data_IF_552643273599
#
_entry.id   IF_552643273599
#
_cell.length_a   1.000
_cell.length_b   1.000
_cell.length_c   1.000
_cell.angle_alpha   90.00
_cell.angle_beta   90.00
_cell.angle_gamma   90.00
#
_symmetry.space_group_name_H-M   'P 1'
#
loop_
_entity.id
_entity.type
_entity.pdbx_description
1 polymer ?
#
# COMPACT_ATOMS: atom_id res chain seq x y z
N UNK A 1 62.87 -79.73 -27.48
CA UNK A 1 62.78 -77.82 -26.83
C UNK A 1 61.97 -77.37 -27.21
N UNK A 2 60.76 -76.92 -26.17
CA UNK A 2 59.86 -76.14 -26.21
C UNK A 2 59.95 -74.85 -25.03
N UNK A 3 60.04 -73.70 -25.48
CA UNK A 3 59.66 -72.43 -25.05
C UNK A 3 58.64 -71.98 -24.40
N UNK A 4 58.18 -71.80 -23.45
CA UNK A 4 56.55 -71.07 -23.21
C UNK A 4 56.84 -70.14 -22.95
N UNK A 5 56.42 -68.98 -23.18
CA UNK A 5 56.24 -67.27 -22.97
C UNK A 5 54.87 -66.99 -21.93
N UNK A 6 55.30 -67.20 -20.84
CA UNK A 6 53.81 -66.22 -20.20
C UNK A 6 53.71 -64.79 -20.11
N UNK A 7 52.34 -64.69 -20.79
CA UNK A 7 51.89 -63.09 -21.16
C UNK A 7 51.57 -63.03 -19.75
N UNK A 8 52.07 -61.75 -18.70
CA UNK A 8 51.73 -60.57 -17.78
C UNK A 8 50.20 -60.19 -18.25
N UNK A 9 49.16 -60.21 -18.31
CA UNK A 9 47.96 -59.59 -18.48
C UNK A 9 48.04 -58.48 -16.57
N UNK A 10 48.54 -57.18 -17.29
CA UNK A 10 48.59 -55.93 -16.07
C UNK A 10 46.99 -55.72 -16.67
N UNK A 11 46.05 -55.92 -15.78
CA UNK A 11 44.71 -55.06 -15.33
C UNK A 11 44.65 -54.01 -14.71
N UNK A 12 44.75 -52.39 -15.15
CA UNK A 12 44.90 -51.02 -14.96
C UNK A 12 43.29 -50.92 -14.37
N UNK A 13 43.23 -50.86 -12.76
CA UNK A 13 42.08 -50.18 -12.32
C UNK A 13 41.83 -48.81 -12.58
N UNK A 14 41.41 -47.97 -13.48
CA UNK A 14 40.50 -47.29 -13.51
C UNK A 14 39.86 -46.80 -12.08
N UNK A 15 40.04 -46.11 -11.47
CA UNK A 15 38.83 -45.56 -10.44
C UNK A 15 38.49 -44.17 -10.73
N UNK A 16 37.59 -43.74 -11.85
CA UNK A 16 36.89 -42.65 -12.49
C UNK A 16 36.59 -42.36 -11.16
N UNK A 17 37.20 -41.28 -10.76
CA UNK A 17 36.12 -40.11 -9.14
C UNK A 17 35.31 -39.05 -10.60
N UNK A 18 33.92 -39.88 -10.38
CA UNK A 18 32.95 -38.88 -10.92
C UNK A 18 32.54 -37.60 -9.60
N UNK A 19 33.20 -36.70 -10.20
CA UNK A 19 32.78 -35.43 -10.03
C UNK A 19 31.54 -34.89 -9.83
N UNK A 20 30.59 -35.28 -8.87
CA UNK A 20 29.31 -35.14 -8.78
C UNK A 20 29.14 -33.69 -9.10
N UNK A 21 28.63 -32.82 -10.48
CA UNK A 21 28.65 -31.28 -10.82
C UNK A 21 27.12 -31.37 -9.81
N UNK A 22 27.54 -30.84 -8.57
CA UNK A 22 26.86 -30.05 -8.11
C UNK A 22 25.77 -28.91 -8.87
N UNK A 23 25.01 -29.01 -9.15
CA UNK A 23 24.56 -28.20 -9.80
C UNK A 23 23.31 -26.83 -8.46
N UNK A 24 24.41 -25.82 -8.43
CA UNK A 24 23.85 -24.55 -7.61
C UNK A 24 22.26 -24.31 -8.00
N UNK A 25 21.92 -24.36 -6.84
CA UNK A 25 20.54 -24.27 -6.57
C UNK A 25 20.08 -22.60 -7.68
N UNK A 26 19.09 -22.99 -8.18
CA UNK A 26 18.39 -21.94 -9.09
C UNK A 26 18.32 -20.74 -8.47
N UNK A 27 18.54 -19.60 -8.30
CA UNK A 27 17.54 -18.76 -7.49
C UNK A 27 16.13 -18.56 -7.89
N UNK A 28 15.52 -17.73 -6.12
CA UNK A 28 14.12 -17.97 -6.61
C UNK A 28 14.04 -16.46 -7.12
N UNK A 29 13.27 -16.37 -8.35
CA UNK A 29 13.05 -14.84 -8.59
C UNK A 29 11.73 -14.17 -8.24
N UNK A 30 11.59 -13.23 -7.59
CA UNK A 30 11.04 -12.24 -7.32
C UNK A 30 10.88 -11.30 -7.88
N UNK A 31 9.71 -11.02 -8.14
CA UNK A 31 8.94 -9.03 -8.74
C UNK A 31 8.29 -8.54 -8.03
N UNK A 32 8.50 -7.57 -7.34
CA UNK A 32 8.22 -6.45 -6.74
C UNK A 32 7.00 -5.59 -7.48
N UNK A 33 6.17 -5.55 -7.63
CA UNK A 33 5.33 -4.18 -8.16
C UNK A 33 4.06 -3.62 -6.82
N UNK A 34 4.96 -1.95 -6.87
CA UNK A 34 4.16 -1.35 -6.09
C UNK A 34 4.56 0.21 -5.81
N UNK A 35 4.28 0.97 -4.74
CA UNK A 35 5.00 1.93 -4.57
C UNK A 35 6.25 2.60 -4.13
N UNK A 36 6.48 4.11 -3.10
CA UNK A 36 7.37 4.20 -2.19
C UNK A 36 7.44 3.15 -1.09
N UNK A 37 6.42 2.77 -0.64
CA UNK A 37 6.47 1.80 0.44
C UNK A 37 7.25 0.45 0.32
N UNK A 38 7.31 0.11 -1.33
CA UNK A 38 8.22 -1.29 -1.96
C UNK A 38 9.51 -0.64 -2.39
N UNK A 39 10.00 0.94 -2.73
CA UNK A 39 11.21 1.04 -3.29
C UNK A 39 12.16 1.95 -1.66
N UNK A 40 11.09 2.46 -1.13
CA UNK A 40 11.92 2.74 0.51
C UNK A 40 13.19 2.23 1.24
N UNK A 41 14.30 2.26 1.00
CA UNK A 41 15.66 1.74 1.83
C UNK A 41 15.69 0.66 1.13
N UNK A 42 15.19 0.40 -0.33
CA UNK A 42 15.47 -0.53 -1.35
C UNK A 42 15.13 -2.09 -0.71
N UNK A 43 13.72 -2.43 -0.29
CA UNK A 43 12.78 -3.36 0.71
C UNK A 43 13.50 -4.39 -0.54
N UNK A 44 13.16 -4.84 -1.55
CA UNK A 44 13.36 -5.71 -2.47
C UNK A 44 15.19 -6.55 -2.16
N UNK A 45 15.84 -5.42 -2.13
CA UNK A 45 17.26 -6.14 -1.58
C UNK A 45 17.69 -6.37 -0.28
N UNK A 46 16.60 -5.96 0.81
CA UNK A 46 16.69 -6.05 2.11
C UNK A 46 16.14 -7.54 2.37
N UNK A 47 14.89 -7.81 1.39
CA UNK A 47 14.77 -9.15 1.22
C UNK A 47 15.68 -10.38 0.74
N UNK A 48 16.17 -10.01 -0.44
CA UNK A 48 17.05 -10.69 -0.75
C UNK A 48 18.48 -11.27 -0.34
N UNK A 49 18.92 -10.08 1.10
CA UNK A 49 20.02 -10.20 1.84
C UNK A 49 19.46 -11.30 3.12
N UNK A 50 18.04 -10.93 3.56
CA UNK A 50 17.65 -11.96 4.40
C UNK A 50 17.80 -13.22 3.66
N UNK A 51 17.04 -13.60 2.87
CA UNK A 51 17.13 -14.78 2.11
C UNK A 51 18.53 -15.74 1.68
N UNK A 52 19.32 -14.85 1.58
CA UNK A 52 20.54 -15.08 1.36
C UNK A 52 21.59 -15.45 2.74
N UNK A 53 20.96 -14.69 3.87
CA UNK A 53 21.70 -15.44 5.24
C UNK A 53 20.98 -16.80 5.97
N UNK A 54 19.93 -17.52 4.94
CA UNK A 54 19.37 -18.12 5.10
C UNK A 54 19.82 -19.14 4.17
N UNK A 55 20.62 -18.74 3.33
CA UNK A 55 21.86 -19.86 2.44
C UNK A 55 20.23 -19.97 1.02
N UNK A 56 19.49 -18.89 0.27
CA UNK A 56 18.63 -18.94 -0.51
C UNK A 56 19.33 -17.73 -1.28
N UNK A 57 19.83 -18.14 -2.71
CA UNK A 57 19.94 -17.12 -3.66
C UNK A 57 18.28 -16.81 -4.55
N UNK A 58 18.37 -14.95 -3.71
CA UNK A 58 17.10 -14.78 -4.21
C UNK A 58 17.41 -13.71 -5.55
N UNK A 59 16.95 -13.60 -6.74
CA UNK A 59 17.31 -12.44 -7.47
C UNK A 59 15.99 -11.88 -7.68
N UNK A 60 15.95 -10.55 -7.07
CA UNK A 60 14.77 -9.51 -6.64
C UNK A 60 14.73 -8.16 -8.44
N UNK A 61 13.79 -7.99 -8.46
CA UNK A 61 13.31 -6.93 -9.60
C UNK A 61 12.30 -5.97 -8.65
N UNK A 62 12.08 -4.78 -9.33
CA UNK A 62 11.14 -3.84 -8.85
C UNK A 62 10.67 -3.14 -9.83
N UNK A 63 9.41 -3.04 -10.02
CA UNK A 63 8.58 -1.88 -10.74
C UNK A 63 8.05 -0.88 -9.72
N UNK A 64 8.00 0.12 -9.51
CA UNK A 64 7.74 0.85 -8.59
C UNK A 64 7.45 2.42 -8.97
N UNK A 65 6.29 3.14 -8.66
CA UNK A 65 6.50 4.91 -8.80
C UNK A 65 5.86 5.34 -7.31
N UNK A 66 6.73 6.28 -7.18
CA UNK A 66 5.68 7.05 -6.09
C UNK A 66 4.39 7.30 -6.29
N UNK A 67 3.78 7.17 -4.83
CA UNK A 67 1.96 7.60 -5.29
C UNK A 67 1.22 7.01 -5.84
N UNK A 68 1.89 6.38 -6.72
CA UNK A 68 0.98 5.17 -7.63
C UNK A 68 0.34 4.03 -7.19
N UNK A 69 -1.18 3.44 -7.75
CA UNK A 69 -1.69 2.39 -7.12
C UNK A 69 -1.92 1.24 -8.45
N UNK A 70 -2.13 -0.04 -8.09
CA UNK A 70 -1.31 -0.83 -9.03
C UNK A 70 -2.25 -0.59 -10.05
N UNK A 71 -3.39 -0.32 -10.26
CA UNK A 71 -4.21 0.17 -11.51
C UNK A 71 -3.17 0.78 -12.38
N UNK A 72 -2.76 2.05 -11.59
CA UNK A 72 -1.71 3.08 -12.72
C UNK A 72 -0.60 2.41 -12.74
N UNK A 73 0.05 2.13 -12.70
CA UNK A 73 1.55 0.36 -12.60
C UNK A 73 0.99 0.09 -13.68
N UNK A 74 -0.59 -1.00 -13.56
CA UNK A 74 -0.62 -1.94 -14.82
C UNK A 74 -0.98 -0.96 -15.96
N UNK A 75 -1.07 0.24 -16.17
CA UNK A 75 -1.01 0.60 -17.70
C UNK A 75 0.10 1.40 -18.19
N UNK A 76 1.45 0.69 -17.50
CA UNK A 76 3.23 0.93 -18.16
C UNK A 76 2.86 -0.43 -18.91
N UNK A 77 3.12 0.13 -19.80
CA UNK A 77 3.64 -1.05 -21.27
C UNK A 77 4.95 -1.85 -20.09
N UNK A 78 6.03 -1.54 -19.39
CA UNK A 78 6.84 -2.26 -18.96
C UNK A 78 6.27 -3.50 -17.79
N UNK A 79 5.30 -3.07 -17.20
CA UNK A 79 4.86 -4.34 -16.22
C UNK A 79 4.26 -5.26 -17.24
N UNK A 80 3.69 -5.49 -18.08
CA UNK A 80 3.53 -6.58 -18.88
C UNK A 80 4.37 -7.30 -19.48
N UNK A 81 5.33 -6.54 -20.25
CA UNK A 81 6.78 -7.24 -20.33
C UNK A 81 7.31 -7.91 -19.14
N UNK A 82 7.63 -7.25 -18.18
CA UNK A 82 8.58 -7.82 -17.41
C UNK A 82 7.81 -8.85 -16.68
N UNK A 83 6.07 -8.86 -16.25
CA UNK A 83 5.65 -10.21 -16.25
C UNK A 83 5.85 -11.29 -16.84
N UNK A 84 5.72 -11.25 -18.52
CA UNK A 84 5.52 -11.61 -19.27
C UNK A 84 7.37 -12.86 -19.37
N UNK A 85 8.36 -12.17 -19.66
CA UNK A 85 9.01 -12.68 -20.18
C UNK A 85 10.26 -13.05 -18.88
N UNK A 86 9.82 -12.47 -17.26
CA UNK A 86 10.31 -12.68 -16.30
C UNK A 86 10.36 -14.14 -15.93
N UNK A 87 9.99 -14.86 -15.72
CA UNK A 87 9.74 -16.68 -15.44
C UNK A 87 9.98 -16.16 -13.98
N UNK A 88 9.29 -15.40 -13.01
CA UNK A 88 8.80 -14.78 -12.25
C UNK A 88 8.46 -16.32 -10.97
N UNK A 89 8.99 -16.69 -10.14
CA UNK A 89 8.77 -17.36 -8.98
C UNK A 89 7.72 -16.86 -8.20
N UNK A 90 7.62 -15.70 -8.07
CA UNK A 90 6.94 -15.04 -6.94
C UNK A 90 6.66 -13.93 -7.52
N UNK A 91 5.11 -13.14 -7.74
CA UNK A 91 5.32 -11.42 -7.86
C UNK A 91 4.61 -11.04 -6.51
N UNK A 92 5.01 -10.05 -6.07
CA UNK A 92 4.80 -9.31 -4.90
C UNK A 92 4.06 -8.22 -5.22
N UNK A 93 2.70 -7.99 -4.69
CA UNK A 93 1.97 -6.70 -5.12
C UNK A 93 1.41 -6.40 -3.90
N UNK A 94 1.54 -4.45 -3.92
CA UNK A 94 2.05 -3.43 -2.87
C UNK A 94 0.90 -2.39 -3.14
N UNK A 95 -0.08 -2.24 -2.87
CA UNK A 95 -1.44 -1.36 -3.30
C UNK A 95 -1.15 0.04 -2.69
N UNK A 96 -1.29 1.42 -2.62
CA UNK A 96 -1.08 2.68 -2.46
C UNK A 96 -1.77 2.59 -0.88
N UNK A 97 -0.91 3.87 -0.40
CA UNK A 97 -1.23 4.00 1.08
C UNK A 97 -2.49 4.62 1.56
N UNK A 98 -3.42 4.84 0.37
CA UNK A 98 -5.02 5.43 0.18
C UNK A 98 -5.85 4.47 0.83
N UNK A 99 -5.28 2.77 0.26
CA UNK A 99 -6.37 1.98 0.47
C UNK A 99 -6.57 2.09 2.51
N UNK A 100 -7.80 1.72 3.00
CA UNK A 100 -7.89 2.00 4.28
C UNK A 100 -9.20 2.23 4.40
N UNK A 101 -9.50 3.01 5.82
CA UNK A 101 -10.60 3.57 6.22
C UNK A 101 -10.63 4.99 6.16
N UNK A 102 -11.73 5.77 5.53
CA UNK A 102 -12.41 6.76 5.54
C UNK A 102 -13.57 7.27 6.13
N UNK A 103 -13.75 7.90 6.74
CA UNK A 103 -15.07 8.29 7.76
C UNK A 103 -15.78 8.94 6.21
N UNK A 104 -17.45 8.41 6.12
CA UNK A 104 -18.09 8.98 5.62
C UNK A 104 -19.63 9.75 6.21
N UNK A 105 -19.96 10.54 6.35
CA UNK A 105 -20.82 10.93 7.45
C UNK A 105 -21.00 10.05 8.79
N UNK A 106 -19.84 10.03 9.05
CA UNK A 106 -19.58 9.95 10.60
C UNK A 106 -19.44 8.27 10.54
N UNK A 107 -19.76 7.51 9.32
CA UNK A 107 -19.49 6.33 9.16
C UNK A 107 -17.80 5.72 8.67
N UNK A 108 -17.57 4.64 9.11
CA UNK A 108 -15.81 4.49 8.65
C UNK A 108 -16.18 3.68 7.45
N UNK A 109 -16.02 3.66 6.25
CA UNK A 109 -15.90 2.89 5.18
C UNK A 109 -14.62 2.19 4.78
N UNK A 110 -14.53 1.80 3.98
CA UNK A 110 -13.37 0.75 3.15
C UNK A 110 -13.18 1.70 2.26
N UNK A 111 -11.75 2.44 2.31
CA UNK A 111 -11.63 3.55 1.25
C UNK A 111 -11.05 2.56 -0.12
N UNK A 112 -11.50 2.52 -1.31
CA UNK A 112 -11.19 1.70 -2.62
C UNK A 112 -11.17 0.48 -2.84
N UNK A 113 -11.28 -0.24 -1.51
CA UNK A 113 -11.55 -1.63 -1.66
C UNK A 113 -11.56 -2.36 -3.05
N UNK A 114 -12.89 -2.06 -3.73
CA UNK A 114 -13.07 -2.22 -5.03
C UNK A 114 -11.96 -2.09 -6.17
N UNK A 115 -11.81 -1.19 -5.93
CA UNK A 115 -11.13 -0.77 -7.05
C UNK A 115 -9.65 -1.48 -7.07
N UNK A 116 -9.02 -2.01 -6.15
CA UNK A 116 -7.98 -2.64 -5.02
C UNK A 116 -8.48 -4.31 -5.47
N UNK A 117 -9.64 -4.63 -5.51
CA UNK A 117 -9.74 -6.45 -5.47
C UNK A 117 -9.87 -6.19 -7.07
N UNK A 118 -9.80 -5.28 -7.78
CA UNK A 118 -9.90 -5.36 -9.37
C UNK A 118 -8.94 -5.30 -9.81
N UNK A 119 -7.94 -4.35 -9.30
CA UNK A 119 -6.15 -4.47 -10.28
C UNK A 119 -5.76 -6.13 -9.11
N UNK A 120 -5.97 -6.60 -8.47
CA UNK A 120 -5.38 -8.15 -7.57
C UNK A 120 -5.97 -9.05 -8.66
N UNK A 121 -7.36 -8.99 -9.39
CA UNK A 121 -8.34 -10.08 -10.15
C UNK A 121 -7.07 -9.47 -11.39
N UNK A 122 -7.03 -8.44 -12.10
CA UNK A 122 -6.05 -8.49 -13.07
C UNK A 122 -4.56 -8.79 -12.91
N UNK A 123 -4.23 -8.72 -12.25
CA UNK A 123 -2.41 -9.32 -11.93
C UNK A 123 -2.51 -10.52 -11.65
N UNK A 124 -3.56 -11.05 -11.01
CA UNK A 124 -3.42 -12.66 -10.88
C UNK A 124 -4.08 -13.85 -12.27
N UNK A 125 -4.31 -12.62 -12.93
CA UNK A 125 -5.05 -13.40 -14.27
C UNK A 125 -3.64 -13.67 -15.24
N UNK A 126 -3.05 -12.55 -15.16
CA UNK A 126 -1.28 -12.91 -16.09
C UNK A 126 -0.63 -13.37 -15.09
N UNK A 127 -0.17 -13.61 -14.04
CA UNK A 127 0.63 -14.01 -12.80
C UNK A 127 -0.14 -15.43 -12.82
N UNK A 128 -1.18 -15.73 -13.09
CA UNK A 128 -1.07 -17.42 -13.38
C UNK A 128 -0.77 -17.83 -14.53
N UNK A 129 -1.13 -16.98 -15.69
CA UNK A 129 -0.61 -17.38 -16.82
C UNK A 129 1.12 -17.63 -17.75
N UNK A 130 1.73 -16.73 -16.63
CA UNK A 130 3.08 -17.35 -16.86
C UNK A 130 3.84 -18.42 -15.61
N UNK A 131 3.07 -18.71 -15.16
CA UNK A 131 2.85 -19.95 -13.57
C UNK A 131 3.45 -19.09 -12.66
N UNK A 132 3.51 -17.90 -12.37
CA UNK A 132 4.36 -17.59 -11.21
C UNK A 132 2.94 -17.90 -10.06
N UNK A 133 3.82 -16.91 -8.31
CA UNK A 133 2.70 -17.22 -7.74
C UNK A 133 2.59 -15.68 -7.53
N UNK A 134 0.83 -15.11 -7.03
CA UNK A 134 1.28 -13.95 -6.21
C UNK A 134 1.27 -13.98 -4.95
N UNK A 135 1.58 -12.43 -4.54
CA UNK A 135 1.79 -12.75 -3.09
C UNK A 135 1.90 -11.27 -2.50
N UNK A 136 0.10 -11.25 -1.53
CA UNK A 136 -0.01 -9.90 -1.58
C UNK A 136 1.04 -8.87 -0.43
N UNK A 137 1.63 -7.93 -0.06
CA UNK A 137 1.86 -7.05 0.67
C UNK A 137 1.29 -6.19 1.15
N UNK A 138 0.48 -6.58 2.37
CA UNK A 138 -0.23 -6.25 3.36
C UNK A 138 0.49 -4.75 3.99
N UNK A 139 0.14 -3.60 4.01
CA UNK A 139 1.07 -2.71 4.33
C UNK A 139 0.49 -2.10 5.49
N UNK A 140 0.86 -1.28 6.02
CA UNK A 140 0.39 -0.72 7.86
C UNK A 140 -0.32 1.03 7.58
N UNK A 141 -1.16 0.95 8.51
CA UNK A 141 -2.01 2.20 8.69
C UNK A 141 -0.76 3.45 9.16
N UNK A 142 -0.95 4.71 8.32
CA UNK A 142 -0.29 5.90 8.96
C UNK A 142 -0.50 5.79 10.15
N UNK A 143 1.06 6.54 10.81
CA UNK A 143 1.17 7.37 12.39
C UNK A 143 0.12 7.63 12.81
N UNK A 144 -0.51 8.64 12.40
CA UNK A 144 -1.43 9.01 13.12
C UNK A 144 -3.04 8.69 12.67
N UNK A 145 -2.99 7.76 12.31
CA UNK A 145 -4.25 6.80 11.97
C UNK A 145 -4.15 5.50 12.06
N UNK A 146 -3.51 4.68 12.84
CA UNK A 146 -3.82 3.62 13.68
C UNK A 146 -4.88 2.35 13.19
N UNK A 147 -6.35 3.24 13.56
CA UNK A 147 -7.34 3.00 13.82
C UNK A 147 -7.67 2.19 11.95
N UNK A 148 -7.59 2.76 10.88
CA UNK A 148 -7.20 2.00 9.62
C UNK A 148 -6.79 1.08 9.34
N UNK A 149 -5.70 0.18 10.13
CA UNK A 149 -5.19 -0.81 9.63
C UNK A 149 -6.22 -2.21 9.96
N UNK A 150 -7.39 -2.01 10.85
CA UNK A 150 -8.39 -2.87 10.40
C UNK A 150 -8.94 -3.00 9.08
N UNK A 151 -9.09 -2.10 8.39
CA UNK A 151 -9.56 -1.84 7.42
C UNK A 151 -8.59 -2.10 5.82
N UNK A 152 -7.14 -2.10 6.12
CA UNK A 152 -6.17 -2.48 5.81
C UNK A 152 -6.01 -4.10 5.69
N UNK A 153 -6.27 -4.56 6.36
CA UNK A 153 -6.09 -5.89 6.70
C UNK A 153 -7.65 -6.81 5.90
N UNK A 154 -8.53 -6.22 6.23
CA UNK A 154 -10.15 -6.55 5.45
C UNK A 154 -9.94 -6.72 4.50
N UNK A 155 -9.60 -5.55 3.62
CA UNK A 155 -9.45 -5.35 1.95
C UNK A 155 -8.48 -6.75 1.49
N UNK A 156 -7.04 -6.50 1.85
CA UNK A 156 -5.88 -7.52 1.67
C UNK A 156 -6.44 -9.34 2.21
N UNK A 157 -7.43 -9.28 2.95
CA UNK A 157 -7.68 -10.97 3.48
C UNK A 157 -8.54 -11.05 2.41
N UNK A 158 -9.74 -10.33 2.37
CA UNK A 158 -11.28 -10.83 1.17
C UNK A 158 -10.54 -10.78 -0.21
N UNK A 159 -9.72 -10.35 -0.59
CA UNK A 159 -9.27 -10.84 -2.12
C UNK A 159 -8.12 -12.03 -1.70
N UNK A 160 -7.63 -11.90 -0.84
CA UNK A 160 -6.93 -13.36 -0.61
C UNK A 160 -7.33 -14.58 -0.54
N UNK A 161 -8.68 -14.29 0.16
CA UNK A 161 -9.77 -15.44 0.19
C UNK A 161 -10.30 -15.46 -1.31
N UNK A 162 -11.13 -14.85 -1.56
CA UNK A 162 -11.46 -15.16 -2.87
C UNK A 162 -10.61 -15.64 -3.97
N UNK A 163 -9.40 -15.12 -4.00
CA UNK A 163 -8.48 -15.94 -4.98
C UNK A 163 -7.20 -17.07 -4.91
N UNK A 164 -7.48 -17.12 -3.38
CA UNK A 164 -6.48 -18.03 -2.65
C UNK A 164 -5.17 -17.78 -2.64
N UNK A 165 -5.14 -17.13 -2.31
CA UNK A 165 -3.69 -16.18 -2.54
C UNK A 165 -2.85 -15.71 -1.09
N UNK A 166 -1.75 -15.89 -1.01
CA UNK A 166 -0.82 -16.18 0.28
C UNK A 166 -0.47 -14.06 0.46
N UNK A 167 -0.82 -13.84 1.97
CA UNK A 167 -0.71 -12.15 2.05
C UNK A 167 0.69 -12.88 3.34
N UNK A 168 1.33 -11.91 3.10
CA UNK A 168 2.53 -11.13 3.59
C UNK A 168 2.19 -10.10 4.65
N UNK A 169 1.61 -10.59 5.89
CA UNK A 169 1.05 -9.52 6.59
C UNK A 169 2.11 -8.09 7.53
N UNK A 170 2.75 -7.70 7.17
CA UNK A 170 3.67 -6.41 6.98
C UNK A 170 2.81 -5.51 8.03
N UNK A 171 1.42 -5.32 7.76
CA UNK A 171 0.93 -4.43 8.45
C UNK A 171 0.55 -4.69 9.91
N UNK A 172 0.45 -6.23 10.11
CA UNK A 172 -0.30 -6.40 11.47
C UNK A 172 1.12 -6.90 11.99
N UNK A 173 2.11 -6.82 11.72
CA UNK A 173 3.69 -6.93 12.29
C UNK A 173 3.70 -5.47 12.77
N UNK A 174 3.73 -4.71 11.95
CA UNK A 174 3.82 -3.45 12.53
C UNK A 174 2.66 -2.46 13.61
N UNK A 175 1.33 -2.96 13.29
CA UNK A 175 0.46 -2.83 14.62
C UNK A 175 1.24 -3.43 16.14
N UNK A 176 1.30 -4.65 16.29
CA UNK A 176 2.10 -5.26 16.97
C UNK A 176 3.93 -4.29 17.60
N UNK A 177 4.15 -4.05 16.85
CA UNK A 177 5.41 -3.33 17.00
C UNK A 177 5.41 -2.06 17.31
N UNK A 178 4.06 -1.43 17.63
CA UNK A 178 3.58 -0.05 17.44
C UNK A 178 3.09 -0.20 19.32
N UNK A 179 2.35 -1.00 18.98
CA UNK A 179 1.92 -1.70 20.92
C UNK A 179 3.34 -2.36 21.95
N UNK A 180 3.45 -2.79 21.43
CA UNK A 180 4.78 -3.37 21.97
C UNK A 180 5.84 -1.99 22.68
N UNK A 181 6.08 -1.36 21.76
CA UNK A 181 7.30 -0.22 21.66
C UNK A 181 6.87 0.99 20.58
N UNK A 182 5.83 1.43 21.47
CA UNK A 182 5.48 2.85 20.96
C UNK A 182 6.14 3.80 20.66
N UNK A 183 7.73 3.67 20.92
CA UNK A 183 8.76 4.88 20.91
C UNK A 183 9.32 4.61 19.53
N UNK A 184 9.31 3.40 18.99
CA UNK A 184 9.84 2.69 17.92
C UNK A 184 9.26 3.78 16.83
N UNK A 185 10.82 4.45 16.25
CA UNK A 185 10.17 5.11 15.13
C UNK A 185 10.56 4.34 13.91
N UNK A 186 8.92 3.44 13.38
CA UNK A 186 8.97 3.01 12.38
C UNK A 186 8.69 3.82 11.18
N UNK A 187 7.78 4.74 11.44
CA UNK A 187 7.68 5.62 10.56
C UNK A 187 8.36 7.08 10.41
N UNK A 188 8.83 7.30 9.08
CA UNK A 188 9.44 8.77 9.02
C UNK A 188 8.49 9.82 9.30
N UNK A 189 9.70 11.13 9.19
CA UNK A 189 8.25 12.72 10.13
C UNK A 189 7.21 12.47 9.52
N UNK A 190 7.41 12.03 7.99
CA UNK A 190 6.31 12.26 7.39
C UNK A 190 4.79 11.35 8.28
N UNK A 191 4.77 10.42 8.93
CA UNK A 191 4.12 9.47 9.14
C UNK A 191 3.33 8.50 8.29
N UNK A 192 4.10 8.21 7.28
CA UNK A 192 3.90 7.73 6.26
C UNK A 192 4.84 6.60 5.76
N UNK A 193 5.83 6.83 5.13
CA UNK A 193 7.08 6.01 5.06
C UNK A 193 7.79 5.43 6.21
N UNK A 194 8.27 4.50 5.62
CA UNK A 194 8.96 3.66 6.63
C UNK A 194 10.57 4.34 6.94
N UNK A 195 11.00 4.13 8.20
CA UNK A 195 12.54 4.39 8.20
C UNK A 195 13.15 3.05 7.66
N UNK A 196 14.34 3.09 8.18
CA UNK A 196 15.12 1.83 7.61
C UNK A 196 14.74 0.64 9.08
N UNK A 197 14.10 1.46 10.14
CA UNK A 197 13.92 0.20 11.26
C UNK A 197 12.54 -0.60 10.86
N UNK A 198 11.80 0.18 10.19
CA UNK A 198 10.44 -0.27 9.46
C UNK A 198 10.63 -0.90 8.12
N UNK A 199 11.50 -0.53 6.80
CA UNK A 199 12.09 -1.69 6.43
C UNK A 199 12.39 -2.74 6.80
N UNK A 200 13.14 -2.82 7.64
CA UNK A 200 13.86 -4.36 8.03
C UNK A 200 12.46 -5.12 8.49
N UNK A 201 11.60 -4.59 9.26
CA UNK A 201 10.76 -5.17 10.10
C UNK A 201 9.69 -5.72 8.37
N UNK A 202 9.64 -4.78 7.68
CA UNK A 202 8.53 -5.64 6.37
C UNK A 202 9.45 -6.48 5.45
N UNK A 203 11.06 -6.09 5.66
CA UNK A 203 11.70 -7.46 4.97
C UNK A 203 11.76 -8.33 5.58
N UNK A 204 11.59 -8.54 7.31
CA UNK A 204 11.63 -10.02 7.51
C UNK A 204 10.42 -10.50 7.41
N UNK A 205 9.06 -10.11 7.47
CA UNK A 205 7.71 -10.56 6.93
C UNK A 205 7.63 -11.39 5.83
N UNK A 206 8.01 -10.23 4.75
CA UNK A 206 8.54 -10.76 3.38
C UNK A 206 9.38 -12.13 3.26
N UNK A 207 10.41 -11.77 4.06
CA UNK A 207 11.29 -12.89 3.55
C UNK A 207 10.67 -14.43 4.28
N UNK A 208 10.25 -14.12 4.98
CA UNK A 208 9.32 -15.36 6.01
C UNK A 208 8.12 -16.11 5.14
N UNK A 209 7.73 -15.19 4.44
CA UNK A 209 6.29 -15.30 3.28
C UNK A 209 6.92 -16.16 2.40
N UNK A 210 7.94 -15.37 1.32
CA UNK A 210 8.87 -15.97 0.32
C UNK A 210 9.32 -17.10 0.52
N UNK A 211 9.93 -17.62 1.77
CA UNK A 211 10.45 -18.62 2.22
C UNK A 211 9.59 -19.76 2.40
N UNK A 212 8.32 -19.55 3.03
CA UNK A 212 7.31 -20.35 3.39
C UNK A 212 8.15 -21.25 4.62
N UNK A 213 8.55 -20.35 5.59
CA UNK A 213 8.99 -20.35 6.95
C UNK A 213 9.40 -19.37 7.42
N UNK A 214 9.04 -19.97 9.07
CA UNK A 214 9.87 -18.83 10.16
C UNK A 214 11.14 -18.92 10.23
N UNK A 215 11.74 -17.82 9.50
CA UNK A 215 13.30 -17.68 9.76
C UNK A 215 14.13 -17.17 11.13
N UNK A 216 15.06 -17.34 11.27
CA UNK A 216 15.77 -17.32 12.48
C UNK A 216 17.15 -16.69 12.95
N UNK A 217 18.18 -16.22 13.32
CA UNK A 217 18.95 -15.81 13.55
C UNK A 217 19.59 -15.10 12.26
N UNK A 218 18.61 -14.23 11.76
CA UNK A 218 18.61 -12.78 10.73
C UNK A 218 19.56 -11.71 11.26
N UNK A 219 20.68 -11.45 10.09
CA UNK A 219 21.03 -10.46 10.58
C UNK A 219 20.95 -8.91 10.53
N UNK A 220 21.28 -8.20 11.87
CA UNK A 220 20.88 -6.75 12.31
C UNK A 220 21.40 -5.91 11.34
N UNK A 221 22.04 -5.98 10.43
CA UNK A 221 23.06 -5.21 9.68
C UNK A 221 22.87 -5.66 7.99
N UNK A 222 22.16 -5.18 7.43
CA UNK A 222 22.11 -5.26 6.27
C UNK A 222 22.74 -4.38 4.96
N UNK A 223 23.12 -4.39 4.06
CA UNK A 223 23.84 -3.53 2.53
C UNK A 223 23.15 -4.30 1.59
N UNK A 224 23.12 -3.26 0.51
CA UNK A 224 22.62 -3.23 -0.99
C UNK A 224 22.67 -2.26 -1.61
N UNK A 225 22.29 -2.45 -2.66
CA UNK A 225 22.32 -0.35 -3.49
C UNK A 225 21.18 -0.05 -3.16
N UNK A 226 21.77 1.04 -2.74
CA UNK A 226 20.87 2.27 -2.31
C UNK A 226 19.38 2.63 -3.26
N UNK A 227 18.53 3.33 -3.08
CA UNK A 227 17.58 4.44 -4.03
C UNK A 227 18.26 5.57 -3.93
N UNK A 228 18.17 5.99 -5.38
CA UNK A 228 18.71 7.25 -6.11
C UNK A 228 17.43 8.45 -5.36
N UNK A 229 17.94 9.78 -5.95
CA UNK A 229 16.59 10.53 -5.57
C UNK A 229 15.99 10.75 -6.36
N UNK A 230 16.19 9.80 -7.77
CA UNK A 230 15.11 9.46 -9.13
C UNK A 230 14.18 8.45 -8.63
N UNK A 231 13.88 7.86 -7.52
CA UNK A 231 13.65 6.53 -6.68
C UNK A 231 14.05 5.61 -7.87
N UNK A 232 15.33 5.27 -8.02
CA UNK A 232 15.49 4.18 -8.83
C UNK A 232 16.93 3.41 -7.68
N UNK A 233 17.03 2.39 -8.48
CA UNK A 233 18.40 1.30 -7.45
C UNK A 233 19.38 2.04 -8.29
N UNK A 234 20.32 2.07 -7.16
CA UNK A 234 21.98 2.96 -7.47
C UNK A 234 22.81 2.02 -7.50
N UNK A 235 23.14 1.21 -8.58
CA UNK A 235 24.01 0.14 -8.92
C UNK A 235 25.32 0.31 -8.70
N UNK A 236 25.62 1.99 -9.34
CA UNK A 236 27.05 2.09 -8.80
C UNK A 236 27.60 1.86 -8.07
N UNK A 237 27.07 2.22 -6.75
CA UNK A 237 27.57 1.93 -5.20
C UNK A 237 26.99 1.03 -3.99
N UNK A 238 27.47 0.54 -3.13
CA UNK A 238 26.65 -0.69 -2.08
C UNK A 238 26.37 0.53 -0.89
N UNK A 239 25.81 0.59 0.18
CA UNK A 239 25.20 1.56 0.91
C UNK A 239 24.41 0.13 2.16
N UNK A 240 24.76 0.82 3.60
CA UNK A 240 24.16 0.08 4.77
C UNK A 240 22.68 0.38 4.39
N UNK A 241 21.76 -0.66 3.77
CA UNK A 241 20.57 -0.20 4.09
C UNK A 241 19.73 -0.29 5.17
N UNK A 242 20.48 -1.07 6.69
CA UNK A 242 19.52 -1.54 7.74
C UNK A 242 21.12 -1.62 8.74
N UNK A 243 20.74 -0.98 9.85
CA UNK A 243 21.91 -1.71 10.79
C UNK A 243 20.68 -0.65 12.16
N UNK A 244 20.49 -2.12 12.24
CA UNK A 244 20.02 -1.94 13.95
C UNK A 244 20.88 -2.86 15.60
N UNK A 245 20.41 -2.52 16.22
CA UNK A 245 20.84 -2.85 17.74
C UNK A 245 20.45 -4.50 17.86
N UNK A 246 20.56 -5.23 18.18
CA UNK A 246 21.06 -6.57 17.97
C UNK A 246 19.20 -6.81 18.37
N UNK A 247 18.94 -6.33 19.91
CA UNK A 247 18.09 -6.58 20.84
C UNK A 247 16.90 -6.49 20.06
N UNK A 248 16.84 -4.81 19.47
CA UNK A 248 16.17 -4.17 18.57
C UNK A 248 15.30 -5.00 16.95
N UNK A 249 16.60 -6.30 16.82
CA UNK A 249 16.52 -6.64 15.64
C UNK A 249 15.79 -7.93 15.76
N UNK A 250 16.08 -8.86 16.89
CA UNK A 250 15.21 -9.98 17.47
C UNK A 250 14.09 -9.39 17.69
N UNK A 251 13.79 -8.11 18.70
CA UNK A 251 12.30 -8.53 18.49
C UNK A 251 11.34 -8.15 17.47
N UNK A 252 12.02 -7.50 16.65
CA UNK A 252 11.39 -7.35 15.01
C UNK A 252 11.18 -8.60 14.57
N UNK A 253 12.36 -9.40 14.24
CA UNK A 253 12.40 -10.77 13.74
C UNK A 253 11.23 -11.78 14.49
N UNK A 254 11.00 -11.63 15.30
CA UNK A 254 10.26 -12.17 16.55
C UNK A 254 8.80 -12.08 16.14
N UNK A 255 8.54 -10.66 15.83
CA UNK A 255 7.35 -10.28 15.66
C UNK A 255 6.43 -10.48 14.57
N UNK A 256 7.55 -10.19 13.24
CA UNK A 256 7.48 -10.88 12.14
C UNK A 256 7.28 -12.00 11.66
N UNK A 257 8.01 -12.85 12.19
CA UNK A 257 8.09 -14.51 12.27
C UNK A 257 6.52 -14.79 13.31
N UNK A 258 6.42 -14.50 14.04
CA UNK A 258 4.53 -14.50 14.95
C UNK A 258 3.62 -14.30 13.71
N UNK A 259 3.94 -13.15 13.21
CA UNK A 259 2.92 -12.60 12.39
C UNK A 259 2.40 -13.28 11.08
N UNK A 260 3.82 -13.73 10.39
CA UNK A 260 3.74 -15.17 9.43
C UNK A 260 3.26 -15.96 9.37
N UNK A 261 3.86 -16.59 10.93
CA UNK A 261 3.19 -17.74 11.32
C UNK A 261 1.39 -18.33 11.57
N UNK A 262 0.93 -17.11 12.41
CA UNK A 262 -0.31 -16.63 12.61
C UNK A 262 -1.14 -16.90 10.73
N UNK A 263 -0.85 -16.42 10.04
CA UNK A 263 -1.37 -16.77 8.04
C UNK A 263 -0.97 -17.73 7.86
N UNK A 264 0.27 -18.35 7.93
CA UNK A 264 0.63 -19.23 7.15
C UNK A 264 -0.57 -20.59 8.02
N UNK A 265 -0.64 -20.69 9.37
CA UNK A 265 -1.26 -21.43 9.65
C UNK A 265 -2.54 -21.44 9.28
N UNK A 266 -3.19 -20.90 8.74
CA UNK A 266 -4.67 -20.54 8.16
C UNK A 266 -4.58 -20.25 6.78
N UNK A 267 -3.88 -21.20 6.28
CA UNK A 267 -3.33 -21.40 4.74
C UNK A 267 -2.94 -20.28 3.85
N UNK A 268 -2.46 -19.03 4.57
CA UNK A 268 -2.01 -18.11 3.83
C UNK A 268 -3.11 -16.32 3.97
N UNK A 269 -4.13 -16.66 3.99
CA UNK A 269 -4.99 -15.52 4.65
C UNK A 269 -5.81 -16.03 5.95
N UNK A 270 -6.12 -14.98 6.65
CA UNK A 270 -7.11 -14.93 7.45
C UNK A 270 -8.48 -14.55 7.21
N UNK A 271 -9.48 -15.11 7.83
CA UNK A 271 -10.93 -14.86 7.85
C UNK A 271 -11.41 -13.67 8.86
N UNK A 272 -11.16 -12.70 7.94
CA UNK A 272 -11.58 -11.70 9.02
C UNK A 272 -13.13 -10.75 8.94
N UNK A 273 -14.03 -10.47 10.03
CA UNK A 273 -14.98 -9.81 9.60
C UNK A 273 -15.18 -8.44 9.48
N UNK A 274 -15.55 -8.10 8.05
CA UNK A 274 -15.91 -6.76 7.86
C UNK A 274 -15.62 -5.93 9.29
N UNK A 275 -14.84 -4.69 8.96
CA UNK A 275 -14.36 -3.94 10.06
C UNK A 275 -16.07 -3.43 10.46
N UNK A 276 -16.70 -3.61 11.66
CA UNK A 276 -17.88 -2.73 12.35
C UNK A 276 -17.25 -1.73 12.54
N UNK A 277 -18.02 -1.17 11.56
CA UNK A 277 -17.93 0.80 12.07
C UNK A 277 -18.72 0.53 13.60
N UNK A 278 -17.73 0.44 14.66
CA UNK A 278 -18.72 1.29 16.08
C UNK A 278 -18.71 2.51 15.41
N UNK A 279 -19.26 2.79 14.83
CA UNK A 279 -20.72 4.53 14.87
C UNK A 279 -20.44 4.41 16.23
N UNK A 280 -19.32 5.21 16.94
CA UNK A 280 -19.88 5.87 18.36
C UNK A 280 -21.39 6.19 18.18
N UNK A 281 -22.05 6.08 18.81
CA UNK A 281 -23.90 6.04 18.15
C UNK A 281 -23.91 7.34 17.35
N UNK A 282 -24.49 7.02 15.99
CA UNK A 282 -24.52 8.21 15.02
C UNK A 282 -24.75 9.36 15.72
N UNK A 283 -23.82 9.98 16.05
CA UNK A 283 -23.73 11.66 15.78
C UNK A 283 -24.48 12.07 14.96
N UNK A 284 -25.90 12.01 14.65
CA UNK A 284 -26.51 11.99 13.60
C UNK A 284 -26.13 13.13 12.51
N UNK A 285 -25.67 12.86 11.77
CA UNK A 285 -25.77 13.88 10.41
C UNK A 285 -26.64 14.89 10.93
N UNK A 286 -26.57 15.95 11.32
CA UNK A 286 -27.87 16.59 11.58
C UNK A 286 -28.76 16.26 10.49
N UNK A 287 -30.18 16.62 11.34
CA UNK A 287 -31.19 16.34 10.52
C UNK A 287 -31.30 17.31 9.26
N UNK A 288 -30.28 17.76 8.20
CA UNK A 288 -30.39 18.62 7.22
C UNK A 288 -31.42 19.31 6.74
N UNK A 289 -31.87 19.97 6.40
CA UNK A 289 -33.09 20.76 5.87
C UNK A 289 -32.54 21.41 4.48
N UNK A 290 -33.62 21.63 3.67
CA UNK A 290 -33.33 22.60 2.55
C UNK A 290 -33.79 24.12 2.82
N UNK A 291 -31.92 24.86 2.64
CA UNK A 291 -31.77 25.80 2.88
C UNK A 291 -32.54 26.83 1.88
N UNK A 292 -32.99 27.81 2.65
CA UNK A 292 -33.61 29.09 1.71
C UNK A 292 -31.98 30.10 0.68
N UNK A 293 -32.39 30.44 -0.09
CA UNK A 293 -31.83 30.86 -0.90
C UNK A 293 -30.77 32.07 -0.16
N UNK A 294 -31.30 33.12 0.24
CA UNK A 294 -30.35 34.00 1.50
C UNK A 294 -29.89 33.08 2.66
N UNK A 295 -29.72 32.41 2.66
CA UNK A 295 -29.14 31.03 3.96
C UNK A 295 -28.24 31.02 3.64
N UNK A 296 -27.78 30.33 2.28
CA UNK A 296 -26.64 29.70 1.46
C UNK A 296 -25.82 30.82 0.97
N UNK A 297 -26.39 32.20 0.53
CA UNK A 297 -25.13 32.85 0.18
C UNK A 297 -24.86 33.40 1.17
N UNK A 298 -23.09 33.78 0.97
CA UNK A 298 -22.24 34.22 1.56
C UNK A 298 -20.86 33.17 1.85
N UNK A 299 -19.95 33.49 2.56
CA UNK A 299 -18.87 32.95 2.53
C UNK A 299 -18.39 31.46 3.84
N UNK A 300 -18.71 30.52 3.39
CA UNK A 300 -18.36 29.54 4.35
C UNK A 300 -17.03 29.24 4.42
N UNK A 301 -16.69 28.95 5.66
CA UNK A 301 -14.74 28.35 6.44
C UNK A 301 -15.15 27.49 7.20
N UNK A 302 -13.94 26.14 7.04
CA UNK A 302 -14.18 25.53 7.88
C UNK A 302 -12.87 24.76 7.70
N UNK A 303 -12.67 23.01 8.70
CA UNK A 303 -12.18 22.17 8.25
C UNK A 303 -12.70 21.23 7.03
N UNK A 304 -11.75 21.13 6.46
CA UNK A 304 -11.66 19.66 5.30
C UNK A 304 -10.88 18.39 5.78
N UNK A 305 -11.21 17.16 5.90
CA UNK A 305 -9.99 16.13 5.80
C UNK A 305 -10.07 15.18 4.79
N UNK A 306 -8.90 15.55 3.99
CA UNK A 306 -9.26 14.63 2.44
C UNK A 306 -8.11 13.53 2.70
N UNK A 307 -8.60 12.00 2.81
CA UNK A 307 -7.55 11.16 3.93
C UNK A 307 -7.20 11.30 4.89
N UNK A 308 -6.21 11.27 5.26
CA UNK A 308 -5.38 11.86 6.28
C UNK A 308 -5.15 13.18 6.48
N UNK A 309 -5.37 14.00 6.01
CA UNK A 309 -4.62 15.50 5.08
C UNK A 309 -5.50 16.35 5.33
N UNK A 310 -5.29 17.04 7.02
CA UNK A 310 -6.36 18.30 7.62
C UNK A 310 -5.84 19.35 6.49
N UNK A 311 -7.14 19.70 5.57
CA UNK A 311 -6.97 20.99 5.42
C UNK A 311 -8.07 22.32 5.51
N UNK A 312 -7.75 23.33 5.10
CA UNK A 312 -9.20 23.76 5.49
C UNK A 312 -9.65 24.24 3.98
N UNK A 313 -11.19 24.44 4.41
CA UNK A 313 -12.02 24.91 3.01
C UNK A 313 -12.72 26.43 2.70
N UNK A 314 -12.67 26.45 1.60
CA UNK A 314 -13.91 28.16 1.67
C UNK A 314 -14.44 27.76 0.81
N UNK A 315 -15.68 28.09 0.73
CA UNK A 315 -16.85 28.08 -0.10
C UNK A 315 -17.05 29.33 -0.31
N UNK A 316 -17.18 29.87 -1.76
CA UNK A 316 -18.39 31.64 -1.67
C UNK A 316 -19.43 31.24 -2.44
N UNK A 317 -20.63 30.79 -2.12
CA UNK A 317 -21.51 30.89 -2.18
C UNK A 317 -22.35 31.73 -2.77
N UNK A 318 -23.29 31.99 -4.29
CA UNK A 318 -24.26 32.78 -4.47
C UNK A 318 -25.94 31.78 -4.68
N UNK A 319 -26.39 32.22 -3.88
CA UNK A 319 -27.65 31.44 -4.52
C UNK A 319 -28.42 32.03 -5.77
N UNK A 320 -28.60 31.28 -7.20
CA UNK A 320 -29.21 31.46 -8.20
C UNK A 320 -30.83 31.28 -8.12
N UNK A 321 -31.20 30.47 -7.31
CA UNK A 321 -33.01 30.46 -7.00
C UNK A 321 -32.92 29.26 -5.91
N UNK A 322 -34.39 28.73 -5.92
CA UNK A 322 -34.52 27.88 -4.57
C UNK A 322 -33.83 26.63 -4.87
N UNK A 323 -33.38 26.14 -6.38
CA UNK A 323 -33.09 24.86 -6.49
C UNK A 323 -31.39 24.69 -7.04
N UNK A 324 -30.59 26.10 -7.08
CA UNK A 324 -29.60 26.05 -8.00
C UNK A 324 -28.81 27.00 -6.82
N UNK A 325 -27.57 26.87 -6.99
CA UNK A 325 -26.23 27.30 -6.33
C UNK A 325 -25.38 27.90 -7.01
N UNK A 326 -24.23 29.04 -7.13
CA UNK A 326 -23.05 28.61 -7.70
C UNK A 326 -22.19 29.23 -6.97
N UNK A 327 -20.88 29.19 -7.22
CA UNK A 327 -19.70 29.98 -6.56
C UNK A 327 -18.61 29.91 -6.92
N UNK A 328 -16.97 29.69 -5.93
CA UNK A 328 -15.91 29.69 -5.96
C UNK A 328 -15.49 28.57 -4.61
N UNK A 329 -14.81 27.75 -4.62
CA UNK A 329 -14.50 26.91 -3.62
C UNK A 329 -12.61 27.16 -3.38
N UNK A 330 -12.26 26.94 -2.11
CA UNK A 330 -10.86 26.64 -2.20
C UNK A 330 -10.37 25.51 -1.23
N UNK A 331 -9.35 24.94 -1.72
CA UNK A 331 -8.89 24.08 -0.28
C UNK A 331 -7.52 24.47 -0.26
N UNK A 332 -6.63 24.66 0.99
CA UNK A 332 -5.14 24.94 1.54
C UNK A 332 -5.35 23.91 2.50
N UNK A 333 -3.80 23.05 2.06
CA UNK A 333 -3.35 22.22 3.09
C UNK A 333 -3.06 22.82 4.56
N UNK A 334 -2.60 22.33 5.94
CA UNK A 334 -2.17 22.71 7.02
C UNK A 334 -1.20 23.06 7.06
N UNK A 335 0.05 23.31 6.08
CA UNK A 335 0.85 24.19 6.35
C UNK A 335 0.94 25.50 5.63
N UNK A 336 -0.17 25.25 4.53
CA UNK A 336 -0.27 26.77 3.70
C UNK A 336 0.28 26.88 2.54
N UNK A 337 0.85 25.42 2.16
CA UNK A 337 2.01 25.11 0.77
C UNK A 337 1.28 24.90 -0.16
N UNK A 338 0.60 24.43 -0.21
CA UNK A 338 -0.27 24.27 -1.18
C UNK A 338 -1.48 24.62 -1.38
N UNK A 339 -2.13 25.64 -2.29
CA UNK A 339 -3.27 25.87 -2.67
C UNK A 339 -4.22 25.61 -3.40
N UNK A 340 -5.16 25.10 -3.84
CA UNK A 340 -6.15 24.76 -4.78
C UNK A 340 -7.46 25.66 -4.73
N UNK A 341 -7.79 26.56 -6.19
CA UNK A 341 -9.18 27.05 -5.95
C UNK A 341 -9.69 27.12 -7.17
N UNK A 342 -10.99 27.32 -7.12
CA UNK A 342 -11.66 27.31 -8.58
C UNK A 342 -13.13 27.64 -8.42
N UNK A 343 -14.08 27.60 -10.06
CA UNK A 343 -15.32 28.10 -10.03
C UNK A 343 -15.78 26.41 -9.50
N UNK A 344 -16.91 26.66 -9.11
CA UNK A 344 -17.95 25.37 -8.99
C UNK A 344 -18.84 25.21 -10.39
N UNK A 345 -18.70 24.01 -11.15
CA UNK A 345 -19.30 23.71 -12.48
C UNK A 345 -20.36 23.38 -12.19
N UNK A 346 -20.85 22.92 -11.00
CA UNK A 346 -22.17 22.85 -10.60
C UNK A 346 -22.77 22.90 -9.47
N UNK A 347 -23.80 23.27 -8.84
CA UNK A 347 -24.09 23.67 -7.95
C UNK A 347 -25.95 23.45 -7.79
N UNK A 348 -26.55 22.20 -7.01
CA UNK A 348 -27.64 21.87 -6.82
C UNK A 348 -28.29 21.79 -4.85
N UNK A 349 -29.61 22.82 -4.85
CA UNK A 349 -29.92 22.93 -3.39
C UNK A 349 -30.85 21.44 -3.53
N UNK A 350 -30.34 20.70 -2.64
CA UNK A 350 -31.33 19.64 -2.27
C UNK A 350 -32.31 19.41 -1.03
N UNK A 351 -32.90 18.22 -0.78
CA UNK A 351 -33.70 18.68 0.73
C UNK A 351 -33.30 19.04 1.47
N UNK A 352 -31.89 18.54 1.75
CA UNK A 352 -31.37 18.56 2.98
C UNK A 352 -30.23 19.59 2.91
N UNK A 353 -29.29 20.24 2.09
CA UNK A 353 -28.50 21.00 1.82
C UNK A 353 -28.19 21.29 0.70
N UNK A 354 -26.64 21.01 -0.01
CA UNK A 354 -26.15 21.24 -1.26
C UNK A 354 -25.40 19.91 -1.88
N UNK A 355 -25.44 19.94 -3.03
CA UNK A 355 -24.70 19.03 -4.09
C UNK A 355 -24.14 19.88 -5.00
N UNK A 356 -22.31 19.82 -4.89
CA UNK A 356 -21.58 20.44 -6.10
C UNK A 356 -20.43 19.59 -6.46
N UNK A 357 -20.66 20.26 -7.81
CA UNK A 357 -19.06 19.53 -8.71
C UNK A 357 -18.22 20.34 -9.21
N UNK A 358 -16.43 19.88 -8.71
CA UNK A 358 -15.43 20.83 -8.71
C UNK A 358 -14.77 19.86 -9.92
N UNK A 359 -14.28 20.30 -11.10
CA UNK A 359 -13.53 20.12 -12.20
C UNK A 359 -11.89 20.54 -11.87
N UNK A 360 -11.03 19.83 -11.62
CA UNK A 360 -9.51 20.10 -11.45
C UNK A 360 -9.17 20.80 -12.72
N UNK A 361 -8.01 21.37 -12.07
CA UNK A 361 -7.39 22.60 -12.99
C UNK A 361 -6.01 22.76 -12.87
N UNK A 362 -5.95 21.46 -12.80
CA UNK A 362 -4.23 20.88 -12.81
C UNK A 362 -3.97 20.70 -14.63
N UNK A 363 -4.78 20.39 -15.42
CA UNK A 363 -5.05 19.93 -16.52
C UNK A 363 -5.35 18.66 -16.50
N UNK A 364 -5.34 18.01 -15.66
CA UNK A 364 -6.36 16.69 -15.54
C UNK A 364 -7.38 16.60 -15.30
N UNK A 365 -8.18 15.40 -16.11
CA UNK A 365 -9.71 15.25 -15.49
C UNK A 365 -10.08 14.82 -14.53
N UNK A 366 -10.45 15.41 -13.48
CA UNK A 366 -10.68 14.99 -12.42
C UNK A 366 -12.09 15.48 -11.98
N UNK A 367 -13.11 14.80 -11.48
CA UNK A 367 -14.09 15.17 -10.87
C UNK A 367 -14.20 14.70 -9.79
N UNK A 368 -14.44 16.07 -8.49
CA UNK A 368 -14.95 15.57 -7.05
C UNK A 368 -16.32 16.16 -7.22
N UNK A 369 -16.67 15.06 -6.24
CA UNK A 369 -18.51 15.94 -5.95
C UNK A 369 -18.47 16.05 -4.94
N UNK A 370 -18.86 16.94 -4.28
CA UNK A 370 -19.46 17.56 -2.91
C UNK A 370 -20.68 17.42 -2.54
N UNK A 371 -21.16 17.12 -1.45
CA UNK A 371 -22.31 16.66 -0.85
C UNK A 371 -22.28 17.56 0.79
N UNK A 372 -23.44 17.90 0.73
CA UNK A 372 -23.57 18.27 2.36
C UNK A 372 -24.75 19.17 2.83
N UNK A 373 -24.97 18.61 4.04
CA UNK A 373 -26.20 18.72 4.95
C UNK A 373 -26.07 20.27 5.14
N UNK A 374 -27.33 21.03 5.46
CA UNK A 374 -27.21 22.24 6.19
C UNK A 374 -28.29 21.95 7.23
N UNK A 375 -27.73 23.12 8.34
CA UNK A 375 -27.90 23.00 9.52
C UNK A 375 -27.93 23.91 10.29
N UNK A 376 -28.51 25.16 9.27
CA UNK A 376 -28.73 26.39 9.61
C UNK A 376 -27.31 27.44 9.95
N UNK A 377 -26.34 27.24 10.45
CA UNK A 377 -25.21 27.87 10.73
C UNK A 377 -23.64 26.51 10.13
N UNK A 378 -23.91 25.71 10.33
CA UNK A 378 -22.98 24.59 9.15
C UNK A 378 -23.79 24.09 8.11
N UNK A 379 -22.45 23.32 7.22
CA UNK A 379 -22.22 22.76 6.17
C UNK A 379 -21.71 21.57 6.65
N UNK A 380 -22.12 20.28 6.83
CA UNK A 380 -21.85 19.36 6.38
C UNK A 380 -21.58 18.15 5.64
N UNK A 381 -20.40 17.75 5.26
CA UNK A 381 -20.80 16.95 3.77
C UNK A 381 -19.33 15.78 3.72
N UNK A 382 -19.43 15.14 2.79
CA UNK A 382 -18.25 14.63 2.23
C UNK A 382 -18.13 14.79 0.80
N UNK A 383 -16.67 14.90 0.51
CA UNK A 383 -16.29 14.92 -1.01
C UNK A 383 -15.66 13.32 -1.83
N UNK A 384 -16.39 13.16 -2.83
CA UNK A 384 -15.86 12.14 -3.44
C UNK A 384 -15.02 12.62 -5.13
N UNK A 385 -13.87 11.81 -5.07
CA UNK A 385 -13.13 12.28 -6.07
C UNK A 385 -12.66 11.09 -7.00
N UNK A 386 -12.92 11.18 -8.24
CA UNK A 386 -12.91 10.23 -8.95
C UNK A 386 -11.58 10.51 -10.26
N UNK A 387 -10.37 9.84 -9.93
CA UNK A 387 -9.11 10.33 -10.47
C UNK A 387 -9.45 9.87 -12.02
N UNK A 388 -8.32 9.54 -12.87
CA UNK A 388 -8.28 9.06 -13.85
C UNK A 388 -8.43 7.81 -14.46
N UNK A 389 -8.20 6.72 -13.43
CA UNK A 389 -8.75 5.66 -13.77
C UNK A 389 -9.96 5.46 -13.06
N UNK A 390 -10.71 3.77 -13.75
CA UNK A 390 -11.66 3.81 -12.71
C UNK A 390 -11.97 3.03 -11.85
N UNK A 391 -10.81 3.08 -11.25
CA UNK A 391 -10.46 2.47 -9.94
C UNK A 391 -10.10 3.78 -8.94
N UNK A 392 -9.51 4.61 -9.03
CA UNK A 392 -9.20 5.83 -7.97
C UNK A 392 -10.19 6.17 -7.67
N UNK A 393 -10.93 5.99 -6.81
CA UNK A 393 -12.19 6.23 -5.49
C UNK A 393 -11.36 7.04 -4.51
N UNK A 394 -11.40 8.77 -4.09
CA UNK A 394 -10.76 9.21 -2.82
C UNK A 394 -11.74 9.83 -2.57
N UNK A 395 -12.16 9.67 -1.00
CA UNK A 395 -13.23 10.14 -0.19
C UNK A 395 -13.22 11.66 0.94
N UNK A 396 -13.35 12.08 1.56
CA UNK A 396 -12.80 12.90 2.65
C UNK A 396 -14.52 13.58 3.54
N UNK A 397 -13.95 13.75 4.89
CA UNK A 397 -15.43 14.43 4.91
C UNK A 397 -14.93 15.88 5.53
N UNK A 398 -15.87 16.94 5.39
CA UNK A 398 -15.67 18.65 5.48
C UNK A 398 -16.78 19.67 6.29
N UNK A 399 -16.51 19.97 7.07
CA UNK A 399 -17.49 20.79 7.93
C UNK A 399 -16.83 22.32 8.15
N UNK A 400 -18.02 22.96 7.27
CA UNK A 400 -17.68 24.11 7.41
C UNK A 400 -18.94 25.30 7.92
N UNK A 401 -18.84 26.55 8.40
CA UNK A 401 -19.48 27.57 9.18
C UNK A 401 -19.16 28.95 8.43
N UNK A 402 -20.67 29.72 8.36
CA UNK A 402 -20.76 30.54 7.56
C UNK A 402 -20.25 31.64 8.40
N UNK A 403 -19.45 32.97 7.38
CA UNK A 403 -18.62 34.10 8.16
C UNK A 403 -20.18 35.18 8.69
N UNK A 404 -19.81 35.68 9.45
CA UNK A 404 -21.33 36.57 10.33
C UNK A 404 -20.56 37.56 9.52
#
# INVERSE_FOLDING_TARGET
MNRSLASLLVTGLYTGLALAYVQEPKPLRVLFVGNSYTYYNNLPELVAALAASQGVKMEVRMIARGGATLDQIWELDEVHHVLRDGKWDFVVLQEHSQLGTVMVDGVQQLNDAEGFWDSIRMYENEIRRVRSKAVLYLTWARKGSPQQQAGLNYAYMTIAQELGLTVAPVGMAWAKVRELEPEMALHLGDGSHPTAIGSYLAACVLANTLLGKRLKDLPAKLTGHPISPSERVDLSRTAVLANLPVERAELLQKVAGDAYQRVADAGGYLLLPKPMTQVPGRVGLPTGHKPAPKELTGVWRGKMTFYTWPSTMELKLNSAGPDNCSGQWSVTSKDGEHKVAGPIDSCHVTDSGIAFLVRDYRGVTVNESYWAHFTGDALVGWVEYRGYTKSSRMSGSWELHKDH
#
